data_IF_128117668774
#
_entry.id   IF_128117668774
#
_cell.length_a   1.000
_cell.length_b   1.000
_cell.length_c   1.000
_cell.angle_alpha   90.00
_cell.angle_beta   90.00
_cell.angle_gamma   90.00
#
_symmetry.space_group_name_H-M   'P 1'
#
loop_
_entity.id
_entity.type
_entity.pdbx_description
1 polymer ?
#
# COMPACT_ATOMS: atom_id res chain seq x y z
N UNK A 1 8.18 -7.97 -16.93
CA UNK A 1 8.66 -6.92 -16.39
C UNK A 1 7.84 -6.91 -15.11
N UNK A 2 8.65 -6.67 -13.68
CA UNK A 2 8.09 -6.99 -12.24
C UNK A 2 7.46 -5.44 -11.80
N UNK A 3 6.23 -5.18 -11.18
CA UNK A 3 6.13 -3.64 -10.56
C UNK A 3 5.01 -4.55 -9.49
N UNK A 4 5.37 -3.36 -8.64
CA UNK A 4 4.03 -3.51 -7.13
C UNK A 4 3.17 -2.52 -7.74
N UNK A 5 2.02 -3.43 -7.13
CA UNK A 5 0.13 -2.47 -7.55
C UNK A 5 -0.26 -2.67 -6.55
N UNK A 6 0.09 -3.06 -5.25
CA UNK A 6 -1.13 -2.85 -3.94
C UNK A 6 0.95 -2.34 -3.07
N UNK A 7 0.11 -2.05 -1.97
CA UNK A 7 0.84 -1.64 -1.08
C UNK A 7 0.27 -0.90 0.23
N UNK A 8 -0.24 -1.38 0.55
CA UNK A 8 -1.08 -0.65 1.81
C UNK A 8 -0.94 -1.40 3.16
N UNK A 9 -1.27 -0.59 4.36
CA UNK A 9 -0.69 -1.18 5.76
C UNK A 9 -2.32 -1.21 6.31
N UNK A 10 -2.95 -2.26 7.49
CA UNK A 10 -4.09 -2.02 8.08
C UNK A 10 -4.25 -0.93 9.31
N UNK A 11 -3.00 -0.49 9.65
CA UNK A 11 -3.28 0.99 10.45
C UNK A 11 -2.75 2.03 9.71
N UNK A 12 -1.70 2.90 9.55
CA UNK A 12 -1.56 4.11 8.81
C UNK A 12 -2.27 4.16 7.79
N UNK A 13 -2.55 3.43 6.90
CA UNK A 13 -3.23 3.84 5.41
C UNK A 13 -4.57 3.94 5.76
N UNK A 14 -5.31 3.14 6.78
CA UNK A 14 -6.40 3.42 7.42
C UNK A 14 -6.40 4.76 7.96
N UNK A 15 -5.59 5.43 9.01
CA UNK A 15 -5.57 6.78 9.17
C UNK A 15 -4.97 7.56 8.75
N UNK A 16 -4.56 7.64 7.72
CA UNK A 16 -4.19 8.42 6.46
C UNK A 16 -5.33 8.71 5.98
N UNK A 17 -6.25 7.80 4.88
CA UNK A 17 -7.68 7.97 4.63
C UNK A 17 -8.64 8.51 5.52
N UNK A 18 -9.01 8.17 6.92
CA UNK A 18 -9.94 8.99 7.38
C UNK A 18 -9.21 10.41 7.70
N UNK A 19 -8.04 10.72 7.42
CA UNK A 19 -7.50 12.10 8.23
C UNK A 19 -7.59 13.08 6.37
N UNK A 20 -8.04 11.98 5.29
CA UNK A 20 -8.23 12.61 4.06
C UNK A 20 -6.86 13.24 3.93
N UNK A 21 -5.83 12.53 4.48
CA UNK A 21 -4.14 13.13 3.96
C UNK A 21 -3.73 11.96 3.09
N UNK A 22 -3.96 10.56 2.44
CA UNK A 22 -3.39 9.13 2.21
C UNK A 22 -3.26 9.74 0.92
N UNK A 23 -2.03 9.68 0.65
CA UNK A 23 -1.21 9.69 -0.59
C UNK A 23 -0.75 8.41 -1.52
N UNK A 24 -1.75 8.38 -2.42
CA UNK A 24 -1.26 7.23 -3.11
C UNK A 24 -0.39 7.12 -4.32
N UNK A 25 0.99 6.29 -4.15
CA UNK A 25 1.99 6.70 -5.17
C UNK A 25 1.51 5.86 -6.50
N UNK A 26 1.05 6.43 -7.98
CA UNK A 26 1.27 5.77 -8.53
C UNK A 26 2.12 4.63 -8.91
N UNK A 27 3.08 4.49 -8.52
CA UNK A 27 3.82 3.35 -8.40
C UNK A 27 3.83 1.88 -7.51
N UNK A 28 2.69 2.63 -6.82
CA UNK A 28 2.47 1.02 -5.79
C UNK A 28 0.89 0.80 -6.05
N UNK A 29 0.22 1.47 -7.32
CA UNK A 29 -1.26 0.85 -7.69
C UNK A 29 -1.11 0.42 -9.47
N UNK A 30 -2.07 -0.45 -9.57
CA UNK A 30 -2.29 -0.77 -11.22
C UNK A 30 -1.98 0.18 -12.13
N UNK A 31 -1.93 1.28 -12.29
CA UNK A 31 -1.80 2.41 -12.95
C UNK A 31 -1.00 1.95 -14.07
N UNK A 32 -0.32 2.24 -13.70
CA UNK A 32 1.33 1.97 -15.08
C UNK A 32 1.26 0.58 -15.57
N UNK A 33 0.91 -0.43 -14.45
CA UNK A 33 1.13 -1.83 -15.27
C UNK A 33 -0.04 -1.84 -16.36
N UNK A 34 -1.23 -1.13 -15.79
CA UNK A 34 -2.38 -1.42 -16.89
C UNK A 34 -2.08 -0.61 -18.39
N UNK A 35 -1.59 0.52 -18.22
CA UNK A 35 -1.18 1.35 -18.97
C UNK A 35 -0.02 0.30 -20.30
N UNK A 36 1.40 -0.16 -19.64
CA UNK A 36 2.16 -0.79 -20.47
C UNK A 36 1.02 -2.20 -20.88
N UNK A 37 0.57 -2.78 -20.44
CA UNK A 37 -0.50 -4.00 -20.71
C UNK A 37 -1.07 -3.50 -22.27
N UNK A 38 -1.98 -2.42 -21.80
CA UNK A 38 -2.73 -1.91 -22.57
C UNK A 38 -2.12 -1.41 -24.25
N UNK A 39 -0.71 -0.84 -24.33
CA UNK A 39 0.25 -0.75 -25.00
C UNK A 39 0.58 -1.88 -25.96
N UNK A 40 0.84 -3.30 -25.13
CA UNK A 40 1.03 -4.42 -25.88
C UNK A 40 0.40 -4.92 -26.85
N UNK A 41 -0.72 -4.87 -25.90
CA UNK A 41 -1.99 -5.12 -26.99
C UNK A 41 -2.48 -4.72 -27.50
N UNK A 42 -2.69 -3.49 -27.53
CA UNK A 42 -2.34 -2.06 -29.20
C UNK A 42 -1.42 -2.24 -30.37
N UNK A 43 -0.46 -3.06 -30.34
CA UNK A 43 0.42 -3.98 -30.61
C UNK A 43 0.42 -4.93 -31.02
N UNK A 44 -0.84 -5.58 -30.89
CA UNK A 44 -1.18 -7.08 -31.18
C UNK A 44 0.00 -8.27 -30.96
N UNK A 45 0.63 -7.78 -29.41
CA UNK A 45 1.77 -8.81 -28.78
C UNK A 45 0.97 -9.42 -27.29
N UNK A 46 0.96 -10.41 -27.44
CA UNK A 46 0.10 -11.51 -26.52
C UNK A 46 1.10 -10.82 -24.95
N UNK A 47 0.11 -10.95 -23.85
CA UNK A 47 1.03 -10.40 -22.56
C UNK A 47 -0.01 -11.81 -21.55
N UNK A 48 1.11 -12.36 -20.81
CA UNK A 48 0.57 -12.62 -19.43
C UNK A 48 0.73 -12.38 -18.49
N UNK A 49 0.07 -12.70 -18.11
CA UNK A 49 -0.29 -11.85 -16.12
C UNK A 49 -0.12 -12.47 -15.09
N UNK A 50 0.43 -12.01 -14.01
CA UNK A 50 0.76 -12.93 -12.93
C UNK A 50 0.49 -11.70 -11.89
N UNK A 51 -0.35 -11.96 -10.87
CA UNK A 51 -0.20 -11.45 -9.50
C UNK A 51 0.40 -12.39 -8.17
N UNK A 52 1.19 -11.87 -7.52
CA UNK A 52 2.11 -12.79 -5.91
C UNK A 52 1.67 -11.66 -4.88
N UNK A 53 0.97 -12.09 -3.61
CA UNK A 53 1.09 -11.49 -2.84
C UNK A 53 1.48 -12.01 -1.54
N UNK A 54 2.32 -10.81 -1.05
CA UNK A 54 2.78 -11.06 0.65
C UNK A 54 2.00 -10.25 1.35
N UNK A 55 2.22 -10.62 2.93
CA UNK A 55 1.79 -9.81 3.91
C UNK A 55 3.00 -10.27 4.90
N UNK A 56 3.35 -8.48 5.44
CA UNK A 56 4.67 -8.34 6.25
C UNK A 56 3.82 -7.70 8.05
N UNK A 57 4.02 -7.78 8.95
CA UNK A 57 3.44 -8.35 9.88
C UNK A 57 4.87 -6.99 10.73
N UNK A 58 4.34 -6.03 11.15
CA UNK A 58 5.21 -5.12 11.72
C UNK A 58 4.38 -4.63 13.34
N UNK A 59 5.23 -4.48 14.63
CA UNK A 59 4.59 -3.98 16.07
C UNK A 59 5.43 -2.62 16.04
N UNK A 60 3.82 -1.98 16.29
CA UNK A 60 3.89 -0.36 16.40
C UNK A 60 3.98 -0.13 17.73
N UNK A 61 4.61 0.76 18.12
CA UNK A 61 4.74 1.32 19.57
C UNK A 61 3.67 2.47 19.65
N UNK A 62 2.83 3.11 20.96
CA UNK A 62 2.53 4.46 20.51
C UNK A 62 2.98 5.47 20.39
N UNK A 63 4.53 5.24 20.61
CA UNK A 63 5.71 6.26 20.47
C UNK A 63 5.42 6.54 19.36
N UNK A 64 6.17 5.36 18.59
CA UNK A 64 6.49 5.27 16.66
C UNK A 64 5.03 6.07 16.42
N UNK A 65 3.81 5.21 16.39
CA UNK A 65 2.98 6.31 15.90
C UNK A 65 2.37 7.38 16.06
N UNK A 66 2.49 8.07 17.54
CA UNK A 66 2.48 9.46 17.91
C UNK A 66 3.39 10.08 17.27
N UNK A 67 4.51 10.04 17.09
CA UNK A 67 5.56 10.33 16.53
C UNK A 67 5.54 10.72 14.44
N UNK A 68 4.92 9.73 14.44
CA UNK A 68 4.52 9.75 12.62
C UNK A 68 3.77 10.43 12.62
N UNK A 69 2.67 11.17 13.46
CA UNK A 69 1.63 11.94 12.62
C UNK A 69 1.92 13.17 14.19
N UNK A 70 2.61 13.56 14.34
CA UNK A 70 3.13 14.63 15.34
C UNK A 70 2.71 16.08 14.38
N UNK A 71 3.14 16.17 13.15
CA UNK A 71 2.48 17.58 12.45
C UNK A 71 1.14 17.62 12.14
N UNK A 72 0.35 16.12 12.33
CA UNK A 72 -1.07 15.97 12.01
C UNK A 72 -2.04 16.13 12.98
N UNK A 73 -1.23 16.27 14.15
CA UNK A 73 -2.10 15.42 15.85
C UNK A 73 -3.00 16.86 15.89
N UNK A 74 -4.26 16.20 15.41
CA UNK A 74 -5.92 16.37 15.58
C UNK A 74 -6.23 16.25 17.34
N UNK A 75 -7.36 16.63 18.34
CA UNK A 75 -7.74 16.31 19.08
C UNK A 75 -8.60 14.99 19.14
N UNK A 76 -9.30 14.59 17.63
CA UNK A 76 -10.06 13.04 17.35
C UNK A 76 -8.39 12.18 16.97
N UNK A 77 -7.41 12.64 16.12
CA UNK A 77 -6.07 11.22 16.71
C UNK A 77 -5.95 11.33 17.53
N UNK A 78 -5.55 12.21 18.83
CA UNK A 78 -5.04 11.73 19.92
C UNK A 78 -5.97 11.01 20.36
N UNK A 79 -7.28 11.12 20.30
CA UNK A 79 -7.90 10.22 20.86
C UNK A 79 -8.13 9.25 20.64
N UNK A 80 -7.97 8.76 18.94
CA UNK A 80 -7.96 7.52 18.12
C UNK A 80 -6.21 6.65 18.72
N UNK A 81 -5.47 7.17 18.82
CA UNK A 81 -4.41 6.87 19.01
C UNK A 81 -4.64 5.97 20.71
N UNK A 82 -4.77 7.20 21.37
CA UNK A 82 -4.93 6.78 22.85
C UNK A 82 -6.57 5.50 22.88
N UNK A 83 -7.44 5.14 22.38
CA UNK A 83 -8.12 4.29 21.81
C UNK A 83 -7.28 3.24 21.12
N UNK A 84 -6.58 2.71 20.44
CA UNK A 84 -5.68 1.76 19.81
C UNK A 84 -5.06 1.53 20.86
N UNK A 85 -3.84 2.24 21.91
CA UNK A 85 -3.45 1.69 22.56
C UNK A 85 -4.23 1.41 24.02
N UNK A 86 -5.38 1.52 24.52
CA UNK A 86 -6.09 1.07 25.25
C UNK A 86 -5.72 -0.03 26.50
N UNK A 87 -5.86 -1.52 25.63
CA UNK A 87 -6.14 -2.45 25.75
C UNK A 87 -4.12 -3.20 25.73
N UNK A 88 -3.55 -2.78 25.17
CA UNK A 88 -2.24 -3.08 24.39
C UNK A 88 -1.36 -1.98 24.26
N UNK A 89 -0.16 -2.03 24.79
CA UNK A 89 1.24 -1.37 24.72
C UNK A 89 1.46 -1.23 23.09
N UNK A 90 1.53 -2.41 22.24
CA UNK A 90 1.82 -2.21 20.76
C UNK A 90 0.50 -2.52 20.18
N UNK A 91 0.22 -2.43 18.94
CA UNK A 91 -0.45 -2.56 17.67
C UNK A 91 0.53 -3.61 16.58
N UNK A 92 0.26 -4.65 15.86
CA UNK A 92 0.63 -5.00 15.02
C UNK A 92 0.18 -4.53 13.65
N UNK A 93 0.42 -4.42 12.71
CA UNK A 93 0.16 -3.49 11.69
C UNK A 93 0.56 -4.54 10.40
N UNK A 94 -0.55 -4.98 9.45
CA UNK A 94 -0.09 -5.78 8.67
C UNK A 94 -0.01 -5.52 7.08
N UNK A 95 0.85 -5.32 6.47
CA UNK A 95 1.07 -4.47 5.42
C UNK A 95 0.85 -5.28 4.02
N UNK A 96 0.46 -5.28 3.28
CA UNK A 96 -0.35 -6.05 2.19
C UNK A 96 0.85 -5.82 1.09
N UNK A 97 1.33 -6.48 0.50
CA UNK A 97 2.22 -5.91 -0.91
C UNK A 97 1.81 -6.88 -2.52
N UNK A 98 1.21 -6.22 -3.26
CA UNK A 98 1.18 -7.20 -4.31
C UNK A 98 2.52 -6.93 -5.27
N UNK A 99 2.56 -7.72 -6.10
CA UNK A 99 3.32 -7.88 -7.29
C UNK A 99 2.53 -8.02 -8.25
N UNK A 100 2.95 -7.50 -9.45
CA UNK A 100 2.40 -7.92 -10.80
C UNK A 100 3.15 -7.79 -11.45
N UNK A 101 3.57 -9.33 -12.07
CA UNK A 101 4.23 -9.71 -13.22
C UNK A 101 3.66 -9.70 -14.88
N UNK A 102 4.13 -8.67 -15.43
CA UNK A 102 3.75 -8.83 -17.01
C UNK A 102 5.06 -9.64 -18.13
N UNK A 103 4.32 -10.95 -18.15
CA UNK A 103 5.47 -11.05 -19.16
C UNK A 103 4.84 -10.99 -20.94
N UNK A 104 5.60 -10.74 -21.95
CA UNK A 104 5.60 -11.03 -23.63
C UNK A 104 6.75 -11.73 -23.78
N UNK A 105 6.42 -11.59 -25.31
CA UNK A 105 7.67 -12.03 -26.02
C UNK A 105 7.76 -11.44 -27.73
N UNK A 106 8.74 -10.84 -28.03
CA UNK A 106 8.55 -10.09 -29.13
C UNK A 106 9.19 -11.08 -29.93
N UNK A 107 8.01 -11.84 -31.27
CA UNK A 107 9.24 -12.83 -32.02
C UNK A 107 9.88 -11.56 -32.84
N UNK A 108 11.26 -12.05 -33.20
CA UNK A 108 11.98 -11.51 -34.30
C UNK A 108 11.71 -12.09 -35.47
#
# INVERSE_FOLDING_TARGET
MVRVIQSEDDLFTVIDDELGIAVRDPNTTPFISNQIEKFLQSKEIPVKKKDFTYQIKETISRELLTEYYEAEMTAELKKKISQLFSQKAEQISTTTVTYRVLLWQIRD
#
